data_IF_291151587070
#
_entry.id   IF_291151587070
#
_cell.length_a   1.000
_cell.length_b   1.000
_cell.length_c   1.000
_cell.angle_alpha   90.00
_cell.angle_beta   90.00
_cell.angle_gamma   90.00
#
_symmetry.space_group_name_H-M   'P 1'
#
loop_
_entity.id
_entity.type
_entity.pdbx_description
1 polymer ?
#
# COMPACT_ATOMS: atom_id res chain seq x y z
N UNK A 1 16.66 20.53 9.92
CA UNK A 1 16.83 18.51 10.14
C UNK A 1 15.04 18.41 10.63
N UNK A 2 14.82 17.20 10.18
CA UNK A 2 13.41 17.28 10.66
C UNK A 2 13.08 15.79 11.68
N UNK A 3 12.14 15.71 12.29
CA UNK A 3 11.85 14.97 13.14
C UNK A 3 12.24 13.32 12.85
N UNK A 4 12.54 12.61 13.95
CA UNK A 4 13.33 10.97 13.60
C UNK A 4 11.98 10.33 13.77
N UNK A 5 11.56 9.10 12.54
CA UNK A 5 10.60 8.88 13.03
C UNK A 5 10.55 7.74 14.07
N UNK A 6 9.70 7.46 14.86
CA UNK A 6 10.55 6.17 15.79
C UNK A 6 9.82 4.87 14.85
N UNK A 7 10.77 4.06 15.51
CA UNK A 7 10.78 2.38 15.07
C UNK A 7 11.76 2.57 13.85
N UNK A 8 12.26 3.14 13.36
CA UNK A 8 13.53 3.20 12.29
C UNK A 8 14.88 3.22 13.16
N UNK A 9 15.62 2.29 12.62
CA UNK A 9 16.95 2.48 12.94
C UNK A 9 17.48 4.51 12.90
N UNK A 10 17.98 4.79 13.04
CA UNK A 10 18.99 6.34 13.05
C UNK A 10 20.24 5.82 12.57
N UNK A 11 20.34 6.46 11.07
CA UNK A 11 21.33 6.35 10.38
C UNK A 11 22.36 6.74 11.33
N UNK A 12 22.60 7.45 11.27
CA UNK A 12 23.64 8.29 12.70
C UNK A 12 24.25 7.60 13.67
N UNK A 13 23.85 6.48 13.68
CA UNK A 13 24.35 5.47 14.57
C UNK A 13 25.58 4.49 13.60
N UNK A 14 24.97 4.44 12.50
CA UNK A 14 26.29 3.33 11.87
C UNK A 14 27.50 3.79 12.00
N UNK A 15 29.06 3.83 12.20
CA UNK A 15 30.33 3.55 12.16
C UNK A 15 30.46 4.32 10.83
N UNK A 16 31.57 5.20 11.21
CA UNK A 16 31.76 6.00 9.70
C UNK A 16 33.13 4.76 9.03
N UNK A 17 33.23 4.18 8.10
CA UNK A 17 34.23 3.59 7.62
C UNK A 17 33.77 2.46 7.12
N UNK A 18 32.57 1.88 7.35
CA UNK A 18 32.08 0.77 7.24
C UNK A 18 31.76 0.26 5.70
N UNK A 19 32.29 -0.71 5.40
CA UNK A 19 31.72 -0.91 3.81
C UNK A 19 30.17 -1.16 3.69
N UNK A 20 29.37 -0.63 3.57
CA UNK A 20 27.47 -1.00 3.30
C UNK A 20 27.42 -1.42 2.29
N UNK A 21 26.30 -2.30 2.38
CA UNK A 21 25.82 -3.20 1.02
C UNK A 21 24.42 -2.71 1.29
N UNK A 22 24.09 -2.20 0.21
CA UNK A 22 22.10 -2.05 0.37
C UNK A 22 21.80 -2.42 -0.71
N UNK A 23 20.99 -3.77 0.02
CA UNK A 23 20.02 -4.88 -0.69
C UNK A 23 18.93 -4.18 -1.42
N UNK A 24 18.02 -3.63 -2.36
CA UNK A 24 16.73 -3.72 -2.70
C UNK A 24 15.83 -4.90 -3.37
N UNK A 25 15.33 -5.18 -2.07
CA UNK A 25 14.48 -6.20 -2.71
C UNK A 25 13.32 -5.76 -3.38
N UNK A 26 13.47 -4.93 -3.95
CA UNK A 26 12.81 -4.90 -5.63
C UNK A 26 12.31 -6.55 -6.11
N UNK A 27 10.57 -6.34 -6.89
CA UNK A 27 10.34 -7.26 -7.13
C UNK A 27 10.34 -8.95 -6.29
N UNK A 28 10.73 -8.83 -5.04
CA UNK A 28 11.21 -9.92 -4.12
C UNK A 28 9.69 -10.40 -3.94
N UNK A 29 8.54 -9.32 -3.77
CA UNK A 29 7.17 -10.30 -3.28
C UNK A 29 6.42 -10.87 -4.05
N UNK A 30 7.20 -11.15 -5.87
CA UNK A 30 6.56 -11.87 -6.90
C UNK A 30 6.49 -13.05 -7.14
N UNK A 31 7.18 -13.61 -6.13
CA UNK A 31 7.86 -15.40 -5.50
C UNK A 31 7.03 -15.82 -4.41
N UNK A 32 5.90 -14.74 -3.79
CA UNK A 32 5.09 -14.78 -2.47
C UNK A 32 3.77 -15.03 -3.20
N UNK A 33 3.66 -16.12 -3.52
CA UNK A 33 2.10 -17.08 -3.95
C UNK A 33 1.05 -16.40 -2.93
N UNK A 34 0.23 -15.92 -3.08
CA UNK A 34 -1.36 -15.62 -2.20
C UNK A 34 -1.82 -16.67 -1.95
N UNK A 35 -2.18 -16.46 -0.86
CA UNK A 35 -2.89 -17.81 -0.08
C UNK A 35 -4.37 -18.02 -0.69
N UNK A 36 -4.56 -19.35 -1.19
CA UNK A 36 -5.60 -19.28 -2.51
C UNK A 36 -7.20 -19.02 -2.13
N UNK A 37 -7.22 -18.88 -0.86
CA UNK A 37 -8.36 -18.62 -0.41
C UNK A 37 -8.83 -16.80 -0.37
N UNK A 38 -7.85 -15.91 -0.82
CA UNK A 38 -7.73 -14.86 -0.55
C UNK A 38 -7.42 -14.14 -2.22
N UNK A 39 -7.18 -15.00 -2.89
CA UNK A 39 -7.01 -14.55 -4.51
C UNK A 39 -7.94 -14.06 -5.24
N UNK A 40 -9.04 -14.39 -5.29
CA UNK A 40 -10.47 -13.50 -5.51
C UNK A 40 -10.85 -12.65 -4.56
N UNK A 41 -10.56 -11.99 -3.54
CA UNK A 41 -10.78 -10.98 -3.06
C UNK A 41 -9.77 -9.83 -3.12
N UNK A 42 -8.55 -10.15 -3.38
CA UNK A 42 -7.40 -9.63 -3.65
C UNK A 42 -7.54 -8.92 -5.39
N UNK A 43 -8.38 -9.74 -6.39
CA UNK A 43 -8.33 -9.16 -7.19
C UNK A 43 -9.41 -8.22 -7.68
N UNK A 44 -10.81 -8.56 -6.75
CA UNK A 44 -11.62 -7.75 -6.80
C UNK A 44 -11.21 -6.46 -5.70
N UNK A 45 -10.27 -6.38 -5.34
CA UNK A 45 -9.28 -4.95 -4.23
C UNK A 45 -8.64 -4.43 -5.21
N UNK A 46 -8.28 -5.14 -6.11
CA UNK A 46 -7.54 -4.27 -7.46
C UNK A 46 -8.34 -3.81 -8.02
N UNK A 47 -9.13 -4.15 -8.96
CA UNK A 47 -10.16 -3.52 -9.67
C UNK A 47 -10.95 -2.32 -8.85
N UNK A 48 -11.60 -2.09 -7.62
CA UNK A 48 -11.67 -1.14 -6.97
C UNK A 48 -10.74 -0.02 -7.14
N UNK A 49 -9.38 -0.24 -6.75
CA UNK A 49 -8.58 0.61 -6.68
C UNK A 49 -8.67 0.94 -8.26
N UNK A 50 -8.32 0.30 -8.98
CA UNK A 50 -8.19 1.31 -10.21
C UNK A 50 -9.13 1.76 -10.85
N UNK A 51 -10.76 1.08 -10.77
CA UNK A 51 -11.61 2.52 -10.30
C UNK A 51 -12.21 3.79 -9.98
N UNK A 52 -11.47 3.71 -8.88
CA UNK A 52 -10.98 4.84 -8.20
C UNK A 52 -9.98 5.73 -8.99
N UNK A 53 -8.70 4.92 -8.79
CA UNK A 53 -8.08 5.77 -9.72
C UNK A 53 -8.30 6.52 -11.10
N UNK A 54 -9.06 6.19 -11.63
CA UNK A 54 -9.84 6.30 -12.96
C UNK A 54 -10.89 7.43 -13.12
N UNK A 55 -11.84 7.12 -11.82
CA UNK A 55 -12.78 8.52 -12.01
C UNK A 55 -12.88 9.01 -10.68
N UNK A 56 -12.24 8.78 -9.61
CA UNK A 56 -11.97 9.17 -8.01
C UNK A 56 -13.21 9.29 -7.50
N UNK A 57 -13.58 8.42 -7.38
CA UNK A 57 -15.41 7.78 -7.28
C UNK A 57 -15.12 7.91 -5.30
N UNK A 58 -16.69 8.86 -4.83
CA UNK A 58 -15.78 8.08 -3.10
C UNK A 58 -16.35 7.31 -2.60
N UNK A 59 -16.64 6.69 -1.08
CA UNK A 59 -16.34 5.83 -0.49
C UNK A 59 -17.77 5.09 -0.57
N UNK A 60 -18.54 5.73 -0.58
CA UNK A 60 -19.89 5.71 -1.17
C UNK A 60 -20.29 4.82 -2.33
N UNK A 61 -19.84 5.96 -3.22
CA UNK A 61 -20.05 4.64 -4.84
C UNK A 61 -19.42 3.42 -5.10
N UNK A 62 -18.03 3.42 -4.36
CA UNK A 62 -17.16 2.50 -4.36
C UNK A 62 -18.13 1.11 -3.94
N UNK A 63 -18.91 1.39 -2.30
CA UNK A 63 -19.25 0.81 -1.31
C UNK A 63 -20.28 0.05 -1.99
N UNK A 64 -21.19 0.91 -2.81
CA UNK A 64 -22.65 0.08 -3.90
C UNK A 64 -21.84 -0.16 -5.30
N UNK A 65 -21.13 0.02 -6.17
CA UNK A 65 -20.66 -0.37 -7.19
C UNK A 65 -20.01 -1.75 -6.86
N UNK A 66 -18.79 -2.01 -5.48
CA UNK A 66 -18.42 -3.05 -5.67
C UNK A 66 -18.40 -4.43 -4.91
N UNK A 67 -19.56 -3.71 -3.72
CA UNK A 67 -19.92 -4.74 -2.96
C UNK A 67 -19.21 -4.47 -1.50
N UNK A 68 -18.03 -3.92 -1.96
CA UNK A 68 -16.71 -4.11 -0.63
C UNK A 68 -17.60 -3.35 0.40
N UNK A 69 -16.69 -3.63 2.13
CA UNK A 69 -17.32 -3.03 3.17
C UNK A 69 -17.38 -1.61 2.99
N UNK A 70 -17.94 -0.33 3.98
CA UNK A 70 -17.57 0.69 4.22
C UNK A 70 -16.24 1.40 4.34
N UNK A 71 -15.48 0.13 5.35
CA UNK A 71 -14.12 0.53 5.44
C UNK A 71 -12.91 0.28 4.73
N UNK A 72 -13.44 -0.64 3.83
CA UNK A 72 -12.58 -1.26 2.40
C UNK A 72 -12.60 0.19 1.57
N UNK A 73 -13.70 0.33 1.34
CA UNK A 73 -14.12 1.89 0.11
C UNK A 73 -13.40 2.90 1.06
N UNK A 74 -13.23 3.12 2.82
CA UNK A 74 -12.49 4.50 2.85
C UNK A 74 -11.33 4.23 3.02
N UNK A 75 -10.53 3.27 3.06
CA UNK A 75 -9.37 3.11 2.91
C UNK A 75 -8.68 2.73 1.27
N UNK A 76 -9.60 2.91 0.37
CA UNK A 76 -8.76 2.97 -0.63
C UNK A 76 -8.94 4.49 -1.01
N UNK A 77 -10.17 5.55 -0.87
CA UNK A 77 -10.08 7.08 -1.06
C UNK A 77 -8.91 7.62 -0.11
N UNK A 78 -8.53 7.32 1.04
CA UNK A 78 -7.24 7.39 2.33
C UNK A 78 -6.38 7.01 1.72
N UNK A 79 -6.10 6.57 0.77
CA UNK A 79 -4.58 6.13 0.02
C UNK A 79 -4.78 7.04 -1.06
N UNK A 80 -5.64 6.98 -1.72
CA UNK A 80 -5.38 8.09 -3.21
C UNK A 80 -4.36 9.08 -2.75
N UNK A 81 -3.22 9.41 -3.24
CA UNK A 81 -2.65 10.70 -3.47
C UNK A 81 -3.24 12.02 -3.67
N UNK A 82 -4.09 12.20 -4.49
CA UNK A 82 -5.11 12.78 -5.11
C UNK A 82 -6.44 13.43 -4.34
N UNK A 83 -7.02 12.66 -3.66
CA UNK A 83 -8.04 12.81 -3.05
C UNK A 83 -7.67 12.61 -1.67
N UNK A 84 -6.40 12.38 -0.83
CA UNK A 84 -6.35 12.81 0.59
C UNK A 84 -6.33 14.27 1.27
#
# INVERSE_FOLDING_TARGET
MGALQPGLPNPAVLPEGWQLLIVDLKDCFFTIKLHPADTERFAEFVKVREAHATFHQNAGGLYKQFRITMDEAKGVVRACPTCS
#
